data_IF_841852357719
#
_entry.id   IF_841852357719
#
_cell.length_a   1.000
_cell.length_b   1.000
_cell.length_c   1.000
_cell.angle_alpha   90.00
_cell.angle_beta   90.00
_cell.angle_gamma   90.00
#
_symmetry.space_group_name_H-M   'P 1'
#
loop_
_entity.id
_entity.type
_entity.pdbx_description
1 polymer ?
#
# COMPACT_ATOMS: atom_id res chain seq x y z
N UNK A 1 18.42 -0.25 -0.85
CA UNK A 1 18.99 -2.02 -1.15
C UNK A 1 19.93 -1.97 -2.17
N UNK A 2 20.53 -3.57 -1.44
CA UNK A 2 22.17 -3.60 -2.29
C UNK A 2 21.33 -4.77 -2.91
N UNK A 3 21.99 -5.44 -4.24
CA UNK A 3 22.02 -6.36 -5.25
C UNK A 3 21.89 -7.74 -4.76
N UNK A 4 23.19 -7.80 -3.97
CA UNK A 4 23.17 -9.03 -2.78
C UNK A 4 21.94 -9.11 -1.87
N UNK A 5 21.37 -8.88 -1.34
CA UNK A 5 20.55 -8.85 -0.79
C UNK A 5 20.03 -9.39 -0.16
N UNK A 6 19.63 -10.16 0.76
CA UNK A 6 18.79 -11.71 0.84
C UNK A 6 17.80 -11.68 1.96
N UNK A 7 17.79 -10.35 2.31
CA UNK A 7 16.34 -10.25 3.29
C UNK A 7 16.26 -8.80 3.63
N UNK A 8 14.95 -8.51 3.87
CA UNK A 8 14.31 -6.59 4.38
C UNK A 8 13.87 -6.96 5.59
N UNK A 9 13.68 -6.26 6.40
CA UNK A 9 13.46 -6.25 7.93
C UNK A 9 12.79 -4.51 7.67
N UNK A 10 11.32 -5.32 7.89
CA UNK A 10 10.04 -4.15 7.57
C UNK A 10 9.54 -3.89 9.23
N UNK A 11 9.91 -2.42 9.51
CA UNK A 11 9.81 -2.13 10.67
C UNK A 11 8.14 -1.24 10.54
N UNK A 12 7.45 -1.47 11.21
CA UNK A 12 5.81 -0.85 11.63
C UNK A 12 5.78 -0.01 12.61
N UNK A 13 5.75 1.28 12.71
CA UNK A 13 5.70 2.34 13.68
C UNK A 13 4.69 2.71 13.62
N UNK A 14 4.05 3.07 14.79
CA UNK A 14 3.26 4.22 15.14
C UNK A 14 3.51 5.23 16.16
N UNK A 15 2.94 6.69 15.29
CA UNK A 15 3.19 7.76 15.77
C UNK A 15 3.18 9.12 14.66
N UNK A 16 3.27 10.31 15.23
CA UNK A 16 3.40 11.43 14.08
C UNK A 16 4.36 12.56 14.52
N UNK A 17 5.51 11.28 15.05
CA UNK A 17 7.06 12.20 15.17
C UNK A 17 7.74 12.21 13.78
N UNK A 18 7.94 13.58 13.23
CA UNK A 18 9.20 12.96 12.03
C UNK A 18 10.05 12.21 12.07
N UNK A 19 10.79 11.74 13.44
CA UNK A 19 12.33 11.02 13.78
C UNK A 19 11.27 9.86 14.40
N UNK A 20 11.88 8.59 13.27
CA UNK A 20 11.34 7.47 13.39
C UNK A 20 11.57 6.80 14.71
N UNK A 21 13.14 7.29 15.15
CA UNK A 21 13.28 7.10 16.56
C UNK A 21 12.18 7.74 18.31
N UNK A 22 11.56 8.05 18.03
CA UNK A 22 10.94 9.18 18.72
C UNK A 22 9.15 8.42 18.60
N UNK A 23 8.99 7.52 17.45
CA UNK A 23 7.70 6.84 17.18
C UNK A 23 7.62 5.48 17.88
N UNK A 24 6.74 4.88 17.98
CA UNK A 24 6.20 3.43 19.33
C UNK A 24 6.62 2.57 18.00
N UNK A 25 7.31 1.63 17.98
CA UNK A 25 8.09 0.35 17.13
C UNK A 25 6.33 -1.05 17.84
N UNK A 26 5.67 -0.74 16.58
CA UNK A 26 4.45 -2.01 16.35
C UNK A 26 4.74 -3.45 16.73
N UNK A 27 5.41 -3.66 15.47
CA UNK A 27 6.27 -4.92 15.00
C UNK A 27 6.87 -4.68 13.94
N UNK A 28 8.10 -5.96 14.05
CA UNK A 28 8.94 -6.29 12.92
C UNK A 28 9.30 -7.31 12.58
N UNK A 29 9.33 -7.80 11.23
CA UNK A 29 9.82 -8.76 10.68
C UNK A 29 10.23 -8.94 9.49
N UNK A 30 10.93 -9.77 9.27
CA UNK A 30 11.55 -10.56 8.10
C UNK A 30 11.30 -11.06 7.17
N UNK A 31 11.38 -10.32 6.11
CA UNK A 31 10.93 -10.84 4.33
C UNK A 31 12.35 -11.31 4.00
N UNK A 32 12.31 -12.83 3.42
CA UNK A 32 13.64 -13.05 2.38
C UNK A 32 13.26 -12.75 1.10
N UNK A 33 14.36 -12.33 0.83
CA UNK A 33 14.32 -11.70 -0.62
C UNK A 33 15.38 -12.91 -1.65
N UNK A 34 15.16 -13.12 -2.43
CA UNK A 34 16.13 -13.66 -3.59
C UNK A 34 17.01 -13.02 -4.11
N UNK A 35 18.44 -13.31 -4.31
CA UNK A 35 19.19 -12.43 -5.06
C UNK A 35 19.28 -12.51 -6.13
N UNK A 36 19.19 -11.32 -7.12
CA UNK A 36 19.35 -10.88 -8.35
C UNK A 36 19.57 -10.81 -8.84
N UNK A 37 21.34 -9.97 -8.15
CA UNK A 37 22.50 -9.41 -8.57
C UNK A 37 22.00 -7.98 -9.29
N UNK A 38 20.62 -7.34 -9.02
CA UNK A 38 20.31 -6.41 -9.76
C UNK A 38 19.38 -5.67 -8.14
N UNK A 39 19.02 -4.29 -8.53
CA UNK A 39 18.21 -3.86 -7.49
C UNK A 39 16.95 -4.22 -7.66
N UNK A 40 16.23 -4.41 -6.91
CA UNK A 40 14.75 -4.99 -6.70
C UNK A 40 13.90 -4.20 -6.01
N UNK A 41 12.84 -3.97 -6.87
CA UNK A 41 11.60 -2.98 -5.98
C UNK A 41 11.03 -3.50 -5.11
N UNK A 42 9.99 -3.27 -3.78
CA UNK A 42 9.09 -3.55 -3.48
C UNK A 42 7.75 -2.97 -3.02
N UNK A 43 7.02 -3.58 -3.09
CA UNK A 43 5.75 -2.79 -2.67
C UNK A 43 5.53 -3.13 -1.80
N UNK A 44 5.02 -2.19 -0.33
CA UNK A 44 4.57 -2.33 0.87
C UNK A 44 3.12 -1.98 0.32
N UNK A 45 2.17 -2.80 1.14
CA UNK A 45 0.56 -2.17 1.16
C UNK A 45 0.27 -1.84 2.98
N UNK A 46 0.16 -0.95 3.37
CA UNK A 46 -0.72 -1.06 4.22
C UNK A 46 -2.32 -0.91 4.41
N UNK A 47 -3.11 -2.22 5.07
CA UNK A 47 -4.63 -2.03 4.61
C UNK A 47 -4.94 -1.70 6.19
N UNK A 48 -5.86 -1.08 6.60
CA UNK A 48 -6.80 -0.93 8.15
C UNK A 48 -7.89 -1.36 8.11
N UNK A 49 -8.78 -2.35 8.73
CA UNK A 49 -10.08 -2.64 9.14
C UNK A 49 -10.71 -1.84 10.52
N UNK A 50 -11.60 -1.19 10.27
CA UNK A 50 -12.61 -0.90 11.46
C UNK A 50 -12.44 -1.06 12.81
N UNK A 51 -12.13 -2.51 12.98
CA UNK A 51 -12.26 -3.17 14.03
C UNK A 51 -10.42 -3.19 14.83
N UNK A 52 -9.40 -2.42 14.09
CA UNK A 52 -8.08 -1.72 14.55
C UNK A 52 -7.51 -3.44 13.86
N UNK A 53 -7.46 -3.94 12.78
CA UNK A 53 -6.65 -4.83 12.04
C UNK A 53 -6.20 -3.99 11.00
N UNK A 54 -4.63 -4.30 11.37
CA UNK A 54 -3.53 -3.79 10.48
C UNK A 54 -2.73 -4.63 9.59
N UNK A 55 -3.06 -4.60 8.23
CA UNK A 55 -2.41 -5.77 7.34
C UNK A 55 -1.18 -5.02 6.46
N UNK A 56 -0.10 -5.87 6.69
CA UNK A 56 0.94 -5.26 5.76
C UNK A 56 1.18 -6.27 5.05
N UNK A 57 1.04 -6.01 4.02
CA UNK A 57 0.85 -6.90 2.42
C UNK A 57 2.69 -6.38 1.93
N UNK A 58 3.79 -7.28 1.57
CA UNK A 58 5.43 -7.48 1.10
C UNK A 58 4.80 -7.83 -0.38
N UNK A 59 4.71 -7.05 -1.50
CA UNK A 59 4.82 -7.49 -2.72
C UNK A 59 6.37 -7.04 -3.17
N UNK A 60 6.98 -8.49 -3.99
CA UNK A 60 8.42 -8.93 -4.31
C UNK A 60 8.12 -9.13 -5.73
N UNK A 61 9.01 -8.52 -6.63
CA UNK A 61 8.82 -8.68 -7.94
C UNK A 61 9.34 -9.75 -8.67
N UNK A 62 9.35 -10.47 -7.79
CA UNK A 62 9.06 -11.72 -8.28
C UNK A 62 7.94 -12.44 -8.44
N UNK A 63 6.75 -11.31 -7.69
CA UNK A 63 5.37 -12.29 -7.54
C UNK A 63 5.04 -12.31 -6.03
N UNK A 64 5.92 -12.87 -5.61
CA UNK A 64 5.29 -13.33 -4.35
C UNK A 64 4.80 -12.32 -3.51
N UNK A 65 3.75 -12.78 -2.43
CA UNK A 65 3.46 -11.80 -1.23
C UNK A 65 3.40 -12.20 0.00
N UNK A 66 3.98 -11.51 1.05
CA UNK A 66 4.46 -11.49 2.11
C UNK A 66 3.21 -10.98 3.07
N UNK A 67 2.17 -11.45 3.90
CA UNK A 67 1.66 -10.73 4.37
C UNK A 67 1.64 -10.74 6.20
N UNK A 68 1.89 -9.74 6.84
CA UNK A 68 1.70 -10.03 8.31
C UNK A 68 0.64 -9.39 8.82
N UNK A 69 0.26 -9.32 9.72
CA UNK A 69 -1.20 -9.62 10.41
C UNK A 69 -1.10 -8.70 11.39
N UNK A 70 -1.55 -7.83 12.26
CA UNK A 70 -1.10 -6.80 13.10
C UNK A 70 -2.39 -6.46 14.10
N UNK A 71 -2.44 -7.13 15.46
CA UNK A 71 -4.22 -6.84 15.54
C UNK A 71 -3.61 -5.08 16.76
N UNK A 72 -4.16 -3.91 16.45
CA UNK A 72 -4.01 -3.13 17.44
C UNK A 72 -5.09 -2.76 18.41
N UNK A 73 -6.24 -3.92 18.03
CA UNK A 73 -7.42 -3.18 19.23
C UNK A 73 -7.23 -3.62 20.44
N UNK A 74 -7.57 -2.73 21.38
CA UNK A 74 -7.55 -3.32 23.04
C UNK A 74 -8.38 -4.46 23.05
N UNK A 75 -9.49 -5.16 22.65
CA UNK A 75 -10.19 -6.00 22.49
C UNK A 75 -9.38 -7.13 21.96
N UNK A 76 -9.36 -8.16 22.42
CA UNK A 76 -9.15 -9.26 21.91
C UNK A 76 -9.84 -9.84 20.52
N UNK A 77 -9.96 -9.73 19.69
CA UNK A 77 -10.47 -9.91 18.52
C UNK A 77 -10.68 -11.48 18.64
N UNK A 78 -11.93 -12.20 18.67
CA UNK A 78 -11.87 -13.89 18.63
C UNK A 78 -11.44 -14.02 16.98
N UNK A 79 -10.54 -15.29 16.88
CA UNK A 79 -10.25 -16.00 15.32
C UNK A 79 -11.45 -15.95 14.35
N UNK A 80 -12.77 -16.08 15.04
CA UNK A 80 -13.77 -15.72 13.93
C UNK A 80 -13.67 -14.09 12.65
N UNK A 81 -13.83 -13.00 14.58
CA UNK A 81 -13.79 -11.84 13.53
C UNK A 81 -12.68 -11.16 12.72
N UNK A 82 -11.61 -11.99 13.30
CA UNK A 82 -9.92 -11.83 12.49
C UNK A 82 -10.30 -11.89 11.01
N UNK A 83 -10.67 -13.74 10.71
CA UNK A 83 -10.99 -14.05 9.44
C UNK A 83 -11.94 -13.51 9.19
N UNK A 84 -12.93 -12.84 9.25
CA UNK A 84 -14.23 -11.59 8.92
C UNK A 84 -13.23 -10.73 8.19
N UNK A 85 -12.56 -10.11 9.00
CA UNK A 85 -11.75 -8.72 8.75
C UNK A 85 -11.07 -9.40 7.74
N UNK A 86 -10.41 -10.14 7.96
CA UNK A 86 -9.47 -10.85 6.45
C UNK A 86 -10.23 -11.12 5.10
N UNK A 87 -11.02 -11.91 5.27
CA UNK A 87 -12.28 -11.92 3.60
C UNK A 87 -12.49 -10.53 3.15
N UNK A 88 -12.84 -9.41 4.23
CA UNK A 88 -13.20 -8.22 4.03
C UNK A 88 -12.34 -7.60 2.84
N UNK A 89 -11.01 -7.80 3.81
CA UNK A 89 -10.06 -6.84 3.32
C UNK A 89 -9.64 -7.48 1.92
N UNK A 90 -9.55 -8.86 2.22
CA UNK A 90 -9.05 -9.30 0.58
C UNK A 90 -10.16 -8.82 -0.76
N UNK A 91 -11.30 -9.00 -0.02
CA UNK A 91 -12.16 -8.34 -1.20
C UNK A 91 -11.93 -6.90 -1.84
N UNK A 92 -11.36 -5.38 -0.73
CA UNK A 92 -10.78 -4.72 -1.24
C UNK A 92 -9.68 -4.57 -1.72
N UNK A 93 -8.58 -5.58 -1.42
CA UNK A 93 -7.34 -5.99 -2.13
C UNK A 93 -7.54 -5.98 -4.08
N UNK A 94 -8.21 -7.20 -3.96
CA UNK A 94 -8.67 -7.87 -5.40
C UNK A 94 -8.46 -6.54 -6.81
N UNK A 95 -9.20 -5.42 -6.22
CA UNK A 95 -9.30 -3.98 -6.96
C UNK A 95 -8.62 -2.94 -6.58
N UNK A 96 -7.44 -2.43 -7.25
CA UNK A 96 -7.02 -1.14 -6.66
C UNK A 96 -7.70 -0.39 -7.23
N UNK A 97 -8.30 1.16 -5.90
CA UNK A 97 -8.77 2.09 -6.15
C UNK A 97 -8.55 2.91 -7.68
N UNK A 98 -7.13 2.73 -7.90
CA UNK A 98 -6.53 3.20 -9.86
C UNK A 98 -7.02 2.23 -10.86
N UNK A 99 -7.55 1.22 -10.66
CA UNK A 99 -7.90 -0.15 -11.64
C UNK A 99 -9.59 0.10 -11.57
N UNK A 100 -10.28 0.61 -10.36
CA UNK A 100 -11.71 0.68 -10.24
C UNK A 100 -12.06 1.29 -11.77
N UNK A 101 -13.36 1.08 -12.23
CA UNK A 101 -13.82 1.14 -13.75
C UNK A 101 -14.48 2.75 -13.79
N UNK A 102 -14.32 3.00 -12.18
CA UNK A 102 -14.78 5.20 -12.02
C UNK A 102 -13.81 5.52 -11.99
N UNK A 103 -12.49 5.21 -11.54
CA UNK A 103 -11.54 6.15 -11.27
C UNK A 103 -10.85 5.98 -12.94
N UNK A 104 -10.53 5.13 -13.17
CA UNK A 104 -10.43 4.87 -14.89
C UNK A 104 -11.29 5.76 -15.91
N UNK A 105 -12.63 5.85 -16.04
CA UNK A 105 -13.40 6.37 -16.73
C UNK A 105 -13.45 7.98 -16.19
N UNK A 106 -12.84 8.16 -14.96
CA UNK A 106 -12.78 9.61 -14.57
C UNK A 106 -11.52 10.15 -15.16
N UNK A 107 -10.26 9.30 -14.77
CA UNK A 107 -9.04 9.90 -15.75
C UNK A 107 -8.97 9.66 -17.04
N UNK A 108 -9.55 9.20 -17.71
CA UNK A 108 -10.07 9.07 -19.20
C UNK A 108 -10.63 10.48 -20.01
N UNK A 109 -11.77 10.77 -18.75
CA UNK A 109 -12.78 12.07 -19.42
C UNK A 109 -11.55 12.93 -19.02
N UNK A 110 -10.76 12.96 -17.84
CA UNK A 110 -9.48 14.54 -17.37
C UNK A 110 -8.95 14.33 -18.61
N UNK A 111 -7.92 13.56 -19.16
CA UNK A 111 -6.94 13.38 -20.43
C UNK A 111 -7.78 13.69 -21.47
N UNK A 112 -9.35 13.37 -22.20
CA UNK A 112 -9.98 14.08 -22.75
C UNK A 112 -10.12 15.71 -22.89
N UNK A 113 -10.57 16.01 -21.96
CA UNK A 113 -9.90 17.30 -21.48
C UNK A 113 -8.96 18.07 -21.41
N UNK A 114 -7.80 17.41 -21.14
CA UNK A 114 -6.76 18.05 -21.31
C UNK A 114 -6.23 18.12 -22.56
N UNK A 115 -6.64 16.95 -23.38
CA UNK A 115 -6.24 17.10 -24.88
C UNK A 115 -6.72 18.52 -25.81
N UNK A 116 -7.88 19.02 -25.59
CA UNK A 116 -8.87 19.61 -25.97
C UNK A 116 -8.73 21.01 -25.23
N UNK A 117 -8.43 21.52 -24.29
CA UNK A 117 -7.87 22.53 -23.48
C UNK A 117 -6.70 23.13 -24.21
N UNK A 118 -6.85 24.80 -23.92
CA UNK A 118 -5.82 25.20 -24.24
C UNK A 118 -5.08 26.42 -23.04
N UNK A 119 -4.41 26.82 -23.57
CA UNK A 119 -3.65 28.34 -22.43
C UNK A 119 -3.78 27.59 -21.04
N UNK A 120 -3.77 27.94 -19.72
CA UNK A 120 -3.99 27.89 -18.41
C UNK A 120 -4.99 26.86 -17.86
N UNK A 121 -6.16 26.50 -18.85
CA UNK A 121 -6.93 25.49 -18.71
C UNK A 121 -6.31 24.09 -18.73
N UNK A 122 -5.27 23.72 -19.74
CA UNK A 122 -4.48 22.83 -19.94
C UNK A 122 -3.50 22.93 -18.92
N UNK A 123 -2.94 23.46 -18.26
CA UNK A 123 -1.90 23.66 -17.43
C UNK A 123 -2.63 22.88 -16.21
N UNK A 124 -4.01 24.03 -15.61
CA UNK A 124 -4.62 23.37 -14.07
C UNK A 124 -5.37 21.92 -14.59
N UNK A 125 -5.68 21.22 -15.71
CA UNK A 125 -6.41 19.97 -15.64
C UNK A 125 -5.21 18.95 -15.87
N UNK A 126 -4.11 19.48 -16.04
CA UNK A 126 -3.00 18.79 -16.39
C UNK A 126 -2.20 18.47 -14.58
N UNK A 127 -2.10 19.52 -14.15
CA UNK A 127 -2.04 19.47 -12.46
C UNK A 127 -3.02 18.09 -11.45
N UNK A 128 -4.47 18.41 -11.99
CA UNK A 128 -5.61 17.35 -11.78
C UNK A 128 -5.05 16.13 -12.03
N UNK A 129 -4.48 15.89 -13.40
CA UNK A 129 -4.46 14.22 -13.77
C UNK A 129 -3.10 14.00 -12.85
N UNK A 130 -2.27 14.87 -12.63
CA UNK A 130 -0.86 13.85 -12.13
C UNK A 130 -1.24 13.81 -10.87
N UNK A 131 -2.56 14.49 -9.84
CA UNK A 131 -2.23 14.32 -8.60
C UNK A 131 -3.02 13.00 -8.22
N UNK A 132 -4.12 12.68 -9.06
CA UNK A 132 -4.95 11.68 -9.08
C UNK A 132 -4.63 10.08 -9.71
#
# INVERSE_FOLDING_TARGET
MHPEQDSITVNVYQGENHKVKNNILVESFDVPLKKTGAYQSIDIRFSYDINGLLEVDVLLEDGSVKSRVINHSPVTLSAQQIEESRTRLSALKKIYPRDMLINRTFKAKLEELWARALGDEREEIGRVITDF
#
